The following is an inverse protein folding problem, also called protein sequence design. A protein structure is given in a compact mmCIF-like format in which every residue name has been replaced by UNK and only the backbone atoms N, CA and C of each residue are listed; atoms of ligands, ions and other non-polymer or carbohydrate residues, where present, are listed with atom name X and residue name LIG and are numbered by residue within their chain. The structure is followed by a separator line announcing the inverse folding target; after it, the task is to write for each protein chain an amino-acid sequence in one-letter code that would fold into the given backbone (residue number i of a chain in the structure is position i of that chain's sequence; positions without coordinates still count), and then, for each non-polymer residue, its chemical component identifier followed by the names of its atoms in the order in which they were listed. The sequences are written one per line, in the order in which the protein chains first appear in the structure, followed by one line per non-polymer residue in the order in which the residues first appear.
data_IF_591872289692
#
_entry.id   IF_591872289692
#
_cell.length_a   1.000
_cell.length_b   1.000
_cell.length_c   1.000
_cell.angle_alpha   90.00
_cell.angle_beta   90.00
_cell.angle_gamma   90.00
#
_symmetry.space_group_name_H-M   'P 1'
#
loop_
_entity.id
_entity.type
_entity.pdbx_description
1 polymer ?
#
# COMPACT_ATOMS: atom_id res chain seq x y z
N UNK A 1 -20.33 27.37 -10.77
CA UNK A 1 -20.89 28.29 -12.21
C UNK A 1 -19.72 29.02 -12.58
N UNK A 2 -19.29 28.66 -13.61
CA UNK A 2 -17.92 29.49 -14.35
C UNK A 2 -19.41 30.90 -15.31
N UNK A 3 -18.65 32.01 -14.71
CA UNK A 3 -19.20 33.35 -14.85
C UNK A 3 -18.64 33.18 -16.64
N UNK A 4 -19.97 32.98 -17.37
CA UNK A 4 -20.17 33.80 -18.78
C UNK A 4 -18.96 35.48 -19.06
N UNK A 5 -18.46 35.61 -19.99
CA UNK A 5 -17.87 36.72 -20.60
C UNK A 5 -18.44 37.92 -20.57
N UNK A 6 -19.06 38.38 -19.52
CA UNK A 6 -19.84 39.72 -19.91
C UNK A 6 -21.11 40.08 -18.88
N UNK A 7 -21.25 38.96 -17.57
CA UNK A 7 -21.85 39.20 -16.43
C UNK A 7 -21.26 40.47 -15.43
N UNK A 8 -19.95 40.06 -15.81
CA UNK A 8 -19.38 41.78 -14.81
C UNK A 8 -18.02 42.25 -15.62
N UNK A 9 -18.10 43.52 -15.59
CA UNK A 9 -16.85 44.09 -16.36
C UNK A 9 -15.92 44.10 -15.03
N UNK A 10 -14.85 43.42 -15.41
CA UNK A 10 -13.57 43.78 -14.63
C UNK A 10 -13.33 42.14 -13.55
N UNK A 11 -13.91 41.14 -13.99
CA UNK A 11 -13.59 40.11 -13.27
C UNK A 11 -12.55 39.37 -14.49
N UNK A 12 -11.61 39.32 -14.29
CA UNK A 12 -10.56 38.74 -15.16
C UNK A 12 -10.55 37.09 -14.15
N UNK A 13 -11.05 36.39 -15.87
CA UNK A 13 -10.98 34.64 -15.62
C UNK A 13 -9.65 34.25 -15.55
N UNK A 14 -9.00 34.62 -13.77
CA UNK A 14 -8.11 33.94 -13.18
C UNK A 14 -8.48 32.41 -13.17
N UNK A 15 -7.26 31.53 -14.57
CA UNK A 15 -7.44 30.21 -14.00
C UNK A 15 -6.67 30.23 -12.51
N UNK A 16 -7.66 29.68 -11.68
CA UNK A 16 -6.53 29.66 -10.44
C UNK A 16 -5.66 28.50 -10.20
N UNK A 17 -4.77 29.53 -10.47
CA UNK A 17 -3.23 29.02 -10.38
C UNK A 17 -3.23 28.72 -8.54
N UNK A 18 -3.79 27.72 -8.19
CA UNK A 18 -3.21 27.15 -7.10
C UNK A 18 -2.56 27.03 -6.73
N UNK A 19 -1.71 27.98 -6.20
CA UNK A 19 0.16 27.99 -5.66
C UNK A 19 -0.61 26.79 -5.00
N UNK A 20 1.17 26.24 -4.33
CA UNK A 20 1.47 25.48 -3.42
C UNK A 20 0.38 25.20 -2.36
N UNK A 21 -1.09 24.66 -2.30
CA UNK A 21 -1.98 24.17 -1.62
C UNK A 21 -1.82 23.26 -0.91
N UNK A 22 -1.32 22.47 -0.01
CA UNK A 22 -0.91 21.54 0.70
C UNK A 22 -2.45 19.86 0.85
N UNK A 23 -3.36 21.01 1.33
CA UNK A 23 -4.60 20.29 1.50
C UNK A 23 -5.09 20.04 0.06
N UNK A 24 -5.22 20.90 -0.90
CA UNK A 24 -5.35 20.41 -2.27
C UNK A 24 -4.18 19.51 -2.98
N UNK A 25 -3.11 19.52 -2.47
CA UNK A 25 -2.05 18.79 -3.17
C UNK A 25 -2.47 16.85 -2.99
N UNK A 26 -3.30 17.65 -1.32
CA UNK A 26 -3.38 15.79 -0.51
C UNK A 26 -4.36 15.18 -1.39
N UNK A 27 -5.64 16.20 -1.36
CA UNK A 27 -7.02 16.24 -1.47
C UNK A 27 -7.14 15.51 -3.32
N UNK A 28 -6.61 16.53 -4.19
CA UNK A 28 -5.77 16.16 -5.32
C UNK A 28 -4.99 15.06 -5.75
N UNK A 29 -4.74 14.30 -4.66
CA UNK A 29 -3.15 13.03 -5.15
C UNK A 29 -4.17 12.16 -6.03
N UNK A 30 -3.73 11.98 -7.10
CA UNK A 30 -4.14 10.79 -7.86
C UNK A 30 -3.51 9.28 -7.40
N UNK A 31 -4.15 8.52 -6.73
CA UNK A 31 -3.48 7.29 -6.71
C UNK A 31 -2.03 6.49 -7.38
N UNK A 32 -1.14 6.47 -7.13
CA UNK A 32 -0.20 6.14 -8.29
C UNK A 32 -0.96 4.40 -9.00
N UNK A 33 -0.63 4.37 -9.95
CA UNK A 33 -1.14 3.29 -11.04
C UNK A 33 -0.38 1.94 -10.34
N UNK A 34 -1.64 1.01 -10.00
CA UNK A 34 -1.01 -0.34 -9.36
C UNK A 34 0.32 -1.04 -10.53
N UNK A 35 1.57 -1.75 -10.07
CA UNK A 35 2.31 -1.84 -10.92
C UNK A 35 1.70 -3.50 -10.75
N UNK A 36 1.70 -3.66 -12.36
CA UNK A 36 1.53 -4.98 -12.77
C UNK A 36 2.34 -6.39 -11.99
N UNK A 37 3.77 -5.86 -12.09
CA UNK A 37 4.46 -7.02 -11.41
C UNK A 37 5.31 -6.12 -10.20
N UNK A 38 5.61 -6.48 -9.44
CA UNK A 38 6.87 -6.51 -8.18
C UNK A 38 7.90 -7.46 -8.79
N UNK A 39 9.06 -6.68 -9.11
CA UNK A 39 10.02 -6.99 -10.13
C UNK A 39 11.18 -7.24 -8.41
N UNK A 40 11.06 -8.02 -8.05
CA UNK A 40 12.27 -8.88 -7.13
C UNK A 40 13.66 -9.20 -7.15
N UNK A 41 13.80 -8.52 -8.48
CA UNK A 41 15.47 -8.72 -8.66
C UNK A 41 16.39 -9.47 -7.65
N UNK A 42 15.96 -10.75 -7.62
CA UNK A 42 16.60 -11.60 -6.73
C UNK A 42 17.39 -12.81 -8.07
N UNK A 43 18.90 -12.89 -7.68
CA UNK A 43 19.48 -14.24 -8.27
C UNK A 43 19.82 -15.52 -7.99
N UNK A 44 19.49 -15.33 -6.77
CA UNK A 44 20.27 -17.08 -5.88
C UNK A 44 19.00 -16.88 -5.21
N UNK A 45 18.87 -17.78 -4.70
CA UNK A 45 18.55 -18.55 -3.44
C UNK A 45 18.64 -18.21 -2.35
N UNK A 46 17.67 -17.98 -1.22
CA UNK A 46 18.16 -17.16 0.07
C UNK A 46 18.61 -16.07 -0.16
N UNK A 47 18.97 -15.54 -1.15
CA UNK A 47 19.42 -13.65 -1.31
C UNK A 47 18.43 -12.72 -0.64
N UNK A 48 17.04 -12.77 -0.87
CA UNK A 48 16.27 -11.84 0.22
C UNK A 48 14.89 -13.33 0.56
N UNK A 49 14.80 -12.81 1.82
CA UNK A 49 13.34 -13.65 2.52
C UNK A 49 12.34 -12.20 2.70
N UNK A 50 11.06 -12.66 2.37
CA UNK A 50 9.91 -12.36 2.58
C UNK A 50 9.23 -12.91 3.80
N UNK A 51 9.24 -12.71 5.32
CA UNK A 51 8.55 -12.76 6.17
C UNK A 51 7.30 -12.40 6.53
N UNK A 52 6.23 -12.61 6.75
CA UNK A 52 4.90 -12.29 7.45
C UNK A 52 4.35 -12.68 8.41
N UNK A 53 3.50 -12.58 9.26
CA UNK A 53 3.08 -12.91 10.28
C UNK A 53 1.09 -13.18 9.75
N UNK A 54 0.66 -14.24 9.88
CA UNK A 54 -0.90 -14.88 9.54
C UNK A 54 -1.66 -14.38 11.15
N UNK A 55 -2.04 -13.87 11.55
CA UNK A 55 -2.99 -13.80 12.57
C UNK A 55 -4.51 -13.92 12.42
N UNK A 56 -4.95 -15.63 12.37
CA UNK A 56 -6.12 -15.85 12.40
C UNK A 56 -6.88 -15.03 13.50
N UNK A 57 -8.47 -15.09 13.50
CA UNK A 57 -9.15 -14.73 14.58
C UNK A 57 -8.96 -15.51 15.41
N UNK A 58 -10.21 -14.81 16.77
CA UNK A 58 -9.61 -15.99 17.94
C UNK A 58 -10.62 -17.39 18.34
N UNK A 59 -11.47 -17.51 17.16
CA UNK A 59 -11.94 -18.64 17.24
C UNK A 59 -12.33 -19.59 16.32
N UNK A 60 -10.87 -19.97 15.89
CA UNK A 60 -10.57 -20.46 14.47
C UNK A 60 -10.77 -22.14 14.78
N UNK A 61 -11.31 -22.24 15.81
CA UNK A 61 -10.57 -24.20 16.66
C UNK A 61 -9.64 -24.64 16.46
N UNK A 62 -8.73 -23.74 16.74
CA UNK A 62 -7.16 -24.12 16.78
C UNK A 62 -6.52 -23.45 17.53
N UNK A 63 -5.81 -24.05 18.39
CA UNK A 63 -4.77 -23.74 19.23
C UNK A 63 -3.72 -22.91 18.76
N UNK A 64 -3.35 -22.74 17.65
CA UNK A 64 -2.70 -22.08 16.96
C UNK A 64 -2.89 -20.19 17.09
N UNK A 65 -1.79 -19.12 17.59
CA UNK A 65 -2.57 -17.77 17.29
C UNK A 65 -1.69 -17.39 16.01
N UNK A 66 -1.00 -18.05 15.90
CA UNK A 66 -0.89 -16.61 14.56
C UNK A 66 0.48 -18.27 13.54
N UNK A 67 0.71 -17.64 12.47
CA UNK A 67 1.54 -18.50 11.59
C UNK A 67 2.36 -17.29 11.07
N UNK A 68 3.79 -18.02 11.23
CA UNK A 68 4.67 -17.09 10.27
C UNK A 68 5.11 -17.97 9.43
N UNK A 69 5.19 -16.95 8.00
CA UNK A 69 5.09 -17.51 6.68
C UNK A 69 6.27 -16.52 6.52
N UNK A 70 7.41 -17.76 5.87
CA UNK A 70 8.65 -17.28 5.25
C UNK A 70 9.43 -18.03 3.84
N UNK A 71 9.07 -16.75 3.08
CA UNK A 71 9.13 -17.25 1.77
C UNK A 71 10.30 -17.03 0.86
N UNK A 72 11.51 -17.64 0.59
CA UNK A 72 12.39 -17.11 -0.25
C UNK A 72 12.05 -16.39 -1.97
N UNK A 73 12.72 -15.08 -1.75
CA UNK A 73 12.49 -14.27 -2.81
C UNK A 73 12.83 -14.88 -4.18
N UNK A 74 13.89 -15.59 -4.44
CA UNK A 74 14.33 -16.22 -5.29
C UNK A 74 13.30 -17.38 -6.17
N UNK A 75 13.54 -18.88 -5.60
CA UNK A 75 12.98 -20.13 -5.57
C UNK A 75 11.55 -20.19 -5.37
N UNK A 76 10.74 -19.00 -4.41
CA UNK A 76 9.68 -19.02 -3.84
C UNK A 76 9.06 -20.25 -2.73
N UNK A 77 10.09 -21.06 -2.75
CA UNK A 77 10.14 -21.86 -1.75
C UNK A 77 9.13 -21.37 -0.03
N UNK A 78 8.54 -21.67 0.52
CA UNK A 78 7.44 -20.98 1.37
C UNK A 78 7.44 -22.34 2.70
N UNK A 79 8.20 -21.83 4.14
CA UNK A 79 8.12 -22.20 4.79
C UNK A 79 7.59 -21.92 6.12
N UNK A 80 6.54 -22.85 6.78
CA UNK A 80 5.33 -22.43 7.70
C UNK A 80 5.58 -22.71 9.08
N UNK A 81 6.14 -21.36 9.88
CA UNK A 81 5.65 -22.16 11.57
C UNK A 81 4.41 -21.77 12.35
N UNK A 82 3.60 -22.91 12.68
CA UNK A 82 2.60 -22.86 13.30
C UNK A 82 3.13 -22.19 14.83
N UNK A 83 2.88 -20.80 15.39
CA UNK A 83 3.09 -19.91 17.00
C UNK A 83 1.85 -20.30 17.57
N UNK A 84 1.80 -21.03 18.99
CA UNK A 84 1.57 -21.22 20.07
C UNK A 84 2.42 -19.93 20.63
N UNK A 85 0.85 -19.05 21.78
CA UNK A 85 1.58 -18.59 23.11
C UNK A 85 2.15 -19.16 24.00
N UNK A 86 3.49 -19.26 23.95
CA UNK A 86 4.40 -20.18 24.67
C UNK A 86 5.81 -19.59 24.52
N UNK A 87 5.88 -18.68 25.60
CA UNK A 87 7.27 -17.86 26.12
C UNK A 87 6.69 -18.04 27.40
N UNK A 88 7.23 -19.43 28.40
CA UNK A 88 7.38 -19.77 29.42
C UNK A 88 7.75 -21.35 29.40
#
# INVERSE_FOLDING_TARGET
MMVDKGLVRGMLMKQRDLGTCDACHIGKQKKKPHLKKLERNTKTPNQVVYADLLIPSKDNGTRFEAVLIIMDGFSRFVTLHMLTTTSG
#
